data_IF_359939629029
#
_entry.id   IF_359939629029
#
_cell.length_a   1.000
_cell.length_b   1.000
_cell.length_c   1.000
_cell.angle_alpha   90.00
_cell.angle_beta   90.00
_cell.angle_gamma   90.00
#
_symmetry.space_group_name_H-M   'P 1'
#
loop_
_entity.id
_entity.type
_entity.pdbx_description
1 polymer ?
#
# COMPACT_ATOMS: atom_id res chain seq x y z
N UNK A 1 -9.31 -3.21 16.83
CA UNK A 1 -9.47 -2.01 17.67
C UNK A 1 -7.99 -1.43 18.50
N UNK A 2 -7.55 -2.29 18.71
CA UNK A 2 -5.92 -1.63 19.72
C UNK A 2 -5.25 -1.92 18.45
N UNK A 3 -4.78 -2.74 17.67
CA UNK A 3 -4.04 -3.00 16.79
C UNK A 3 -3.92 -1.93 15.27
N UNK A 4 -5.53 -1.89 15.18
CA UNK A 4 -5.24 -0.58 14.08
C UNK A 4 -5.22 0.97 14.80
N UNK A 5 -5.36 1.58 15.95
CA UNK A 5 -4.76 2.81 16.46
C UNK A 5 -3.18 2.27 16.69
N UNK A 6 -2.76 0.92 16.95
CA UNK A 6 -1.71 1.32 17.16
C UNK A 6 -0.39 1.00 16.00
N UNK A 7 -1.14 0.70 14.80
CA UNK A 7 -0.74 0.79 13.61
C UNK A 7 -0.21 2.27 12.91
N UNK A 8 -1.46 3.07 13.19
CA UNK A 8 -2.17 4.34 12.63
C UNK A 8 -0.88 5.29 13.36
N UNK A 9 -0.99 5.41 14.35
CA UNK A 9 0.04 6.31 15.49
C UNK A 9 1.35 6.56 15.20
N UNK A 10 2.33 5.80 14.77
CA UNK A 10 3.46 5.82 13.98
C UNK A 10 3.53 5.93 12.57
N UNK A 11 2.59 5.52 11.59
CA UNK A 11 2.45 5.88 10.26
C UNK A 11 2.20 6.93 9.89
N UNK A 12 1.16 8.11 10.86
CA UNK A 12 1.43 9.54 10.56
C UNK A 12 2.31 10.45 10.33
N UNK A 13 3.20 9.76 10.94
CA UNK A 13 4.68 10.70 10.88
C UNK A 13 5.66 10.33 9.27
N UNK A 14 4.69 9.75 8.70
CA UNK A 14 5.34 9.10 6.81
C UNK A 14 4.48 9.32 6.19
N UNK A 15 2.86 9.26 6.33
CA UNK A 15 1.94 9.63 5.59
C UNK A 15 0.85 11.08 5.99
N UNK A 16 0.19 10.86 5.08
CA UNK A 16 -0.97 11.72 5.71
C UNK A 16 -2.11 11.22 6.22
N UNK A 17 -2.66 11.64 7.60
CA UNK A 17 -3.41 11.20 8.09
C UNK A 17 -4.99 12.35 8.00
N UNK A 18 -5.61 12.40 7.10
CA UNK A 18 -7.00 12.95 7.14
C UNK A 18 -7.95 13.25 8.06
N UNK A 19 -7.76 11.70 8.59
CA UNK A 19 -9.18 12.27 9.77
C UNK A 19 -8.35 11.48 11.38
N UNK A 20 -7.88 12.50 12.31
CA UNK A 20 -6.86 11.96 12.88
C UNK A 20 -7.71 12.20 14.08
N UNK A 21 -8.29 10.74 14.57
CA UNK A 21 -8.99 10.75 15.68
C UNK A 21 -8.90 9.01 15.99
N UNK A 22 -9.11 8.70 17.15
CA UNK A 22 -9.22 7.31 17.60
C UNK A 22 -10.00 6.18 16.69
N UNK A 23 -9.35 5.50 15.98
CA UNK A 23 -10.45 4.82 14.81
C UNK A 23 -10.65 3.48 15.69
N UNK A 24 -11.76 3.13 14.63
CA UNK A 24 -12.68 1.70 15.19
C UNK A 24 -11.69 0.19 14.54
N UNK A 25 -11.97 -0.19 13.81
CA UNK A 25 -11.00 -1.33 13.60
C UNK A 25 -10.16 -1.38 12.37
N UNK A 26 -10.15 0.02 11.59
CA UNK A 26 -9.49 0.23 10.89
C UNK A 26 -9.09 1.84 10.44
N UNK A 27 -8.40 2.11 9.90
CA UNK A 27 -8.15 3.59 9.10
C UNK A 27 -7.60 3.78 8.28
N UNK A 28 -7.76 5.04 7.34
CA UNK A 28 -6.80 5.61 6.09
C UNK A 28 -6.01 6.73 6.15
N UNK A 29 -4.87 6.25 5.54
CA UNK A 29 -3.81 7.42 5.36
C UNK A 29 -3.86 7.76 3.80
N UNK A 30 -2.74 8.90 3.55
CA UNK A 30 -3.64 9.32 2.10
C UNK A 30 -1.72 9.21 1.61
N UNK A 31 -1.53 8.90 0.69
CA UNK A 31 0.15 8.88 0.38
C UNK A 31 0.16 9.93 -0.80
N UNK A 32 -0.59 11.30 -0.16
CA UNK A 32 -0.38 12.52 -1.02
C UNK A 32 1.05 13.05 -1.39
N UNK A 33 1.83 12.99 0.23
CA UNK A 33 3.41 13.37 0.28
C UNK A 33 4.14 12.51 -0.64
N UNK A 34 3.79 10.96 -0.71
CA UNK A 34 4.46 10.30 -1.41
C UNK A 34 4.32 10.70 -2.90
N UNK A 35 2.81 10.81 -3.58
CA UNK A 35 2.43 11.51 -5.18
C UNK A 35 3.23 12.89 -5.54
N UNK A 36 3.54 13.54 -4.39
CA UNK A 36 4.14 14.89 -4.54
C UNK A 36 5.56 14.42 -5.18
N UNK A 37 6.39 13.43 -4.79
CA UNK A 37 7.35 13.11 -4.89
C UNK A 37 7.27 11.97 -6.53
N UNK A 38 6.45 11.87 -7.19
CA UNK A 38 6.26 11.16 -7.87
C UNK A 38 5.74 9.60 -7.74
N UNK A 39 5.51 9.17 -6.55
CA UNK A 39 5.14 7.69 -5.80
C UNK A 39 3.69 8.05 -5.78
N UNK A 40 2.58 7.09 -6.37
CA UNK A 40 1.65 6.94 -6.59
C UNK A 40 1.15 5.41 -5.10
N UNK A 41 -0.09 5.69 -4.95
CA UNK A 41 0.18 5.00 -3.55
C UNK A 41 -0.52 3.37 -4.50
N UNK A 42 -0.74 3.30 -5.26
CA UNK A 42 -0.76 1.81 -6.37
C UNK A 42 0.97 1.56 -6.04
N UNK A 43 1.93 2.73 -6.43
CA UNK A 43 3.32 2.13 -6.55
C UNK A 43 4.03 1.44 -5.12
N UNK A 44 3.34 1.86 -3.74
CA UNK A 44 3.48 1.85 -2.73
C UNK A 44 2.89 0.77 -2.68
N UNK A 45 1.81 -0.05 -2.67
CA UNK A 45 0.74 -0.94 -2.71
C UNK A 45 1.53 -2.08 -3.52
N UNK A 46 2.54 -1.90 -4.61
CA UNK A 46 3.07 -2.64 -5.55
C UNK A 46 4.15 -2.77 -4.53
N UNK A 47 5.24 -2.15 -3.87
CA UNK A 47 6.75 -2.04 -2.95
C UNK A 47 5.63 -2.80 -2.08
N UNK A 48 4.97 -3.13 -1.10
CA UNK A 48 4.60 -3.97 0.06
C UNK A 48 4.49 -5.75 -0.22
N UNK A 49 4.43 -5.69 -1.96
CA UNK A 49 4.75 -7.00 -2.26
C UNK A 49 5.80 -7.46 -1.97
N UNK A 50 6.88 -6.80 -2.32
CA UNK A 50 8.05 -7.20 -2.01
C UNK A 50 8.95 -7.25 -0.60
N UNK A 51 8.13 -6.98 0.29
CA UNK A 51 8.48 -7.50 1.86
C UNK A 51 7.37 -8.34 2.14
N UNK A 52 6.67 -8.96 1.48
CA UNK A 52 5.69 -10.34 1.84
C UNK A 52 4.62 -9.80 2.41
N UNK A 53 4.10 -8.55 2.07
CA UNK A 53 2.81 -7.94 2.79
C UNK A 53 2.15 -8.11 1.74
N UNK A 54 0.43 -8.33 1.74
CA UNK A 54 -0.61 -8.37 0.38
C UNK A 54 -1.03 -6.45 0.95
N UNK A 55 -1.26 -5.89 -0.35
CA UNK A 55 -1.46 -5.07 -0.14
C UNK A 55 -2.61 -4.12 0.94
N UNK A 56 -3.13 -3.38 1.61
CA UNK A 56 -4.01 -2.57 2.11
C UNK A 56 -4.90 -2.37 1.39
N UNK A 57 -6.39 -2.07 1.47
CA UNK A 57 -7.33 -1.64 0.27
C UNK A 57 -6.60 -0.50 0.00
N UNK A 58 -6.76 -0.22 -1.43
CA UNK A 58 -6.69 1.48 -1.93
C UNK A 58 -7.56 2.22 -2.80
N UNK A 59 -7.20 3.44 -2.70
CA UNK A 59 -8.58 4.01 -3.40
C UNK A 59 -9.86 4.23 -3.21
N UNK A 60 -10.17 3.56 -1.98
CA UNK A 60 -10.84 3.75 -0.95
C UNK A 60 -10.81 4.45 0.53
N UNK A 61 -11.62 5.22 1.00
CA UNK A 61 -12.71 5.43 0.46
C UNK A 61 -12.40 7.06 -0.82
N UNK A 62 -13.69 7.15 -1.30
CA UNK A 62 -13.16 8.00 -2.91
C UNK A 62 -12.68 9.59 -1.83
N UNK A 63 -13.58 9.81 -1.16
CA UNK A 63 -13.31 11.16 -0.32
C UNK A 63 -11.58 11.67 0.57
N UNK A 64 -10.75 10.12 0.01
CA UNK A 64 -9.27 10.66 0.35
C UNK A 64 -8.62 10.30 -0.94
N UNK A 65 -7.92 11.55 -1.64
CA UNK A 65 -7.11 10.77 -2.44
C UNK A 65 -5.80 10.36 -2.09
N UNK A 66 -5.34 9.07 -2.92
CA UNK A 66 -4.47 8.46 -2.70
C UNK A 66 -4.40 7.83 -1.55
N UNK A 67 -5.77 6.94 -1.49
CA UNK A 67 -6.40 6.90 0.07
C UNK A 67 -5.44 5.12 0.28
N UNK A 68 -5.13 5.08 1.47
CA UNK A 68 -4.61 3.48 1.78
C UNK A 68 -5.39 3.21 3.17
N UNK A 69 -6.02 2.44 3.19
CA UNK A 69 -7.14 1.86 4.29
C UNK A 69 -6.71 0.65 4.99
N UNK A 70 -6.36 0.52 5.67
CA UNK A 70 -5.66 -0.17 6.81
C UNK A 70 -6.47 -0.94 7.44
N UNK A 71 -6.62 -2.38 7.62
CA UNK A 71 -7.52 -3.21 8.79
C UNK A 71 -6.29 -4.43 9.12
N UNK A 72 -6.00 -4.06 10.09
CA UNK A 72 -5.10 -5.08 10.96
C UNK A 72 -5.85 -6.73 11.21
N UNK A 73 -7.47 -6.31 11.66
CA UNK A 73 -7.99 -6.90 12.81
C UNK A 73 -7.39 -7.39 13.97
N UNK A 74 -7.77 -8.01 14.97
CA UNK A 74 -7.29 -8.37 16.10
C UNK A 74 -6.65 -9.66 15.96
N UNK A 75 -6.63 -10.58 15.01
CA UNK A 75 -5.66 -11.86 15.05
C UNK A 75 -4.62 -11.86 14.65
N UNK A 76 -4.12 -10.61 14.17
CA UNK A 76 -2.44 -10.09 13.95
C UNK A 76 -1.74 -9.98 14.88
N UNK A 77 -0.47 -10.93 15.32
CA UNK A 77 0.49 -10.53 16.42
C UNK A 77 0.92 -9.20 16.06
N UNK A 78 1.38 -8.57 17.27
CA UNK A 78 2.43 -7.71 17.38
C UNK A 78 3.50 -7.16 16.37
N UNK A 79 4.57 -8.26 16.32
CA UNK A 79 5.31 -8.84 15.69
C UNK A 79 5.20 -8.63 13.71
N UNK A 80 3.91 -8.74 13.73
CA UNK A 80 3.47 -8.70 12.17
C UNK A 80 2.70 -7.26 12.16
N UNK A 81 2.37 -6.63 12.63
CA UNK A 81 2.34 -5.60 13.68
C UNK A 81 3.39 -4.11 12.80
N UNK A 82 4.99 -4.52 13.92
CA UNK A 82 5.81 -4.21 13.45
C UNK A 82 6.28 -4.47 12.46
N UNK A 83 6.92 -5.63 12.15
CA UNK A 83 7.08 -5.85 10.51
C UNK A 83 6.54 -4.60 9.56
N UNK A 84 5.41 -4.46 9.32
CA UNK A 84 4.29 -3.49 8.77
C UNK A 84 4.50 -2.38 8.67
N UNK A 85 4.93 -1.70 10.37
CA UNK A 85 5.34 -0.62 10.20
C UNK A 85 6.33 0.30 9.81
N UNK A 86 7.80 -1.00 10.16
CA UNK A 86 8.92 -0.90 9.56
C UNK A 86 9.10 -1.16 7.76
N UNK A 87 8.22 -1.73 7.31
CA UNK A 87 8.08 -1.77 5.76
C UNK A 87 6.94 -0.54 5.10
N UNK A 88 6.67 -0.01 5.61
CA UNK A 88 5.97 1.30 5.56
C UNK A 88 6.75 2.40 5.74
N UNK A 89 7.48 2.37 6.96
CA UNK A 89 8.41 3.81 6.87
C UNK A 89 9.65 3.35 6.08
N UNK A 90 9.80 2.39 5.76
CA UNK A 90 11.29 2.06 4.54
C UNK A 90 10.36 2.10 3.45
N UNK A 91 9.54 2.32 3.11
CA UNK A 91 8.92 2.48 1.26
C UNK A 91 8.99 4.53 1.14
N UNK A 92 8.52 4.54 2.35
CA UNK A 92 8.34 6.47 2.79
C UNK A 92 9.39 6.92 2.52
N UNK A 93 10.75 6.52 3.16
CA UNK A 93 12.20 6.74 2.90
C UNK A 93 12.62 6.24 1.36
N UNK A 94 12.46 5.34 1.01
CA UNK A 94 12.85 5.02 -0.44
C UNK A 94 12.31 5.85 -1.09
N UNK A 95 10.96 6.36 -1.07
CA UNK A 95 9.81 6.99 -1.86
C UNK A 95 10.94 8.74 -2.12
N UNK A 96 11.48 9.42 -1.00
CA UNK A 96 12.34 10.34 -0.86
C UNK A 96 13.39 10.39 -1.47
N UNK A 97 14.36 8.94 -1.37
CA UNK A 97 16.02 8.40 -1.57
C UNK A 97 16.19 7.65 -2.98
N UNK A 98 15.09 7.28 -3.53
CA UNK A 98 15.09 6.36 -4.39
C UNK A 98 14.03 5.74 -4.88
N UNK A 99 12.92 6.90 -5.10
CA UNK A 99 11.77 6.61 -5.99
C UNK A 99 11.30 5.66 -6.94
N UNK A 100 12.31 5.51 -7.50
CA UNK A 100 12.19 4.47 -8.62
C UNK A 100 12.34 2.76 -8.47
N UNK A 101 12.43 2.44 -7.27
CA UNK A 101 12.55 1.19 -6.70
C UNK A 101 11.41 1.21 -6.17
N UNK A 102 10.41 2.07 -5.73
CA UNK A 102 9.12 2.31 -5.02
C UNK A 102 8.00 1.82 -6.73
N UNK A 103 8.37 2.25 -7.63
CA UNK A 103 7.96 2.73 -9.12
C UNK A 103 8.02 1.33 -9.85
N UNK A 104 9.52 0.91 -9.83
CA UNK A 104 9.37 -0.63 -10.94
C UNK A 104 9.24 -1.55 -9.77
N UNK A 105 8.70 -1.93 -8.45
CA UNK A 105 7.89 -3.00 -7.79
C UNK A 105 6.27 -3.38 -8.52
N UNK A 106 6.31 -4.63 -8.46
CA UNK A 106 7.44 -5.76 -7.48
C UNK A 106 8.25 -6.45 -8.20
N UNK A 107 9.13 -6.88 -7.59
CA UNK A 107 10.76 -7.38 -7.97
C UNK A 107 10.91 -8.69 -7.92
N UNK A 108 10.40 -8.98 -6.53
CA UNK A 108 9.99 -10.35 -5.98
C UNK A 108 9.30 -11.16 -6.29
N UNK A 109 7.81 -10.79 -6.84
CA UNK A 109 7.03 -11.64 -6.85
C UNK A 109 7.19 -12.75 -8.36
N UNK A 110 6.53 -13.78 -8.66
CA UNK A 110 7.17 -14.96 -9.35
C UNK A 110 6.36 -13.87 -10.75
N UNK A 111 5.47 -12.72 -11.07
CA UNK A 111 5.48 -12.25 -11.86
C UNK A 111 5.50 -10.62 -11.47
N UNK A 112 6.10 -9.74 -12.13
CA UNK A 112 5.60 -8.11 -12.32
C UNK A 112 4.08 -7.38 -12.42
N UNK A 113 4.52 -6.58 -12.42
CA UNK A 113 3.73 -5.15 -13.47
C UNK A 113 2.81 -5.97 -14.87
N UNK A 114 1.64 -6.17 -14.52
CA UNK A 114 0.95 -6.96 -15.82
C UNK A 114 0.10 -5.67 -16.44
N UNK A 115 0.03 -5.62 -18.00
CA UNK A 115 -0.25 -4.65 -19.16
C UNK A 115 -1.54 -4.16 -18.99
N UNK A 116 -1.89 -3.95 -17.92
CA UNK A 116 -3.96 -4.20 -17.86
C UNK A 116 -4.57 -2.78 -18.58
N UNK A 117 -4.04 -2.29 -19.12
CA UNK A 117 -4.09 -1.44 -20.54
C UNK A 117 -4.22 -2.05 -22.26
N UNK A 118 -3.21 -3.28 -21.90
CA UNK A 118 -3.24 -4.33 -22.88
C UNK A 118 -4.52 -5.41 -22.83
N UNK A 119 -4.57 -5.58 -21.79
CA UNK A 119 -5.89 -6.68 -20.92
C UNK A 119 -6.72 -6.53 -21.42
N UNK A 120 -7.11 -4.92 -20.98
CA UNK A 120 -8.41 -4.21 -21.29
C UNK A 120 -8.96 -4.00 -23.09
N UNK A 121 -7.48 -4.36 -23.53
CA UNK A 121 -8.19 -3.89 -25.44
C UNK A 121 -8.21 -4.89 -25.94
N UNK A 122 -7.08 -6.05 -25.44
CA UNK A 122 -7.16 -7.36 -25.94
C UNK A 122 -7.38 -8.62 -24.99
N UNK A 123 -8.91 -8.42 -25.07
CA UNK A 123 -8.88 -9.47 -24.17
C UNK A 123 -8.79 -11.35 -24.61
N UNK A 124 -8.31 -11.85 -24.04
CA UNK A 124 -8.30 -13.01 -23.53
C UNK A 124 -8.68 -14.00 -22.55
N UNK A 125 -10.13 -14.03 -22.72
CA UNK A 125 -10.40 -14.61 -21.57
C UNK A 125 -10.89 -16.47 -21.28
N UNK A 126 -10.67 -16.85 -22.79
CA UNK A 126 -10.83 -18.08 -22.33
C UNK A 126 -9.04 -18.99 -23.09
N UNK A 127 -8.61 -20.18 -22.22
CA UNK A 127 -8.01 -21.01 -23.05
C UNK A 127 -8.62 -21.45 -23.86
N UNK A 128 -7.36 -21.91 -25.01
CA UNK A 128 -7.57 -22.15 -26.34
C UNK A 128 -6.35 -23.27 -26.47
N UNK A 129 -6.33 -24.11 -27.11
CA UNK A 129 -5.06 -25.05 -27.40
C UNK A 129 -4.75 -24.82 -28.62
N UNK A 130 -3.99 -24.16 -28.38
CA UNK A 130 -3.37 -24.01 -30.08
C UNK A 130 -2.90 -25.26 -30.87
#
# INVERSE_FOLDING_TARGET
IINANYLKEPLKEFYDLPYDATCMHEFVLSGNRQKSLGVRTLDIAKRLLDYGFHAPTIYFPLIVPEALMIEPTESESKEILDAFIEAMKKIAEETKTNPEIVKSAPQQTPVGRLHEAKAAKELNVSWRKN
#
